data_IF_359323057847
#
_entry.id   IF_359323057847
#
_cell.length_a   1.000
_cell.length_b   1.000
_cell.length_c   1.000
_cell.angle_alpha   90.00
_cell.angle_beta   90.00
_cell.angle_gamma   90.00
#
_symmetry.space_group_name_H-M   'P 1'
#
loop_
_entity.id
_entity.type
_entity.pdbx_description
1 polymer ?
#
# COMPACT_ATOMS: atom_id res chain seq x y z
N UNK A 1 -25.76 11.16 -9.40
CA UNK A 1 -24.50 11.00 -7.67
C UNK A 1 -23.65 9.52 -8.33
N UNK A 2 -24.26 8.21 -8.81
CA UNK A 2 -23.46 6.85 -9.16
C UNK A 2 -22.20 7.17 -10.32
N UNK A 3 -22.86 8.02 -11.63
CA UNK A 3 -21.95 8.18 -12.49
C UNK A 3 -20.85 8.74 -12.07
N UNK A 4 -20.79 9.84 -11.53
CA UNK A 4 -20.04 10.70 -11.50
C UNK A 4 -18.21 10.38 -10.36
N UNK A 5 -19.05 8.83 -9.66
CA UNK A 5 -17.92 8.01 -9.13
C UNK A 5 -17.21 7.32 -9.52
N UNK A 6 -18.14 6.05 -10.83
CA UNK A 6 -17.69 5.55 -11.56
C UNK A 6 -16.73 6.17 -12.67
N UNK A 7 -16.76 7.27 -13.49
CA UNK A 7 -16.30 8.18 -14.17
C UNK A 7 -14.63 7.99 -13.15
N UNK A 8 -15.14 8.82 -12.25
CA UNK A 8 -13.60 8.94 -11.19
C UNK A 8 -12.64 8.10 -10.92
N UNK A 9 -13.45 6.88 -10.60
CA UNK A 9 -12.60 5.76 -10.09
C UNK A 9 -12.25 5.03 -11.42
N UNK A 10 -13.02 5.01 -13.04
CA UNK A 10 -12.33 4.27 -13.70
C UNK A 10 -10.96 5.75 -14.27
N UNK A 11 -10.45 6.97 -14.16
CA UNK A 11 -9.74 7.81 -14.63
C UNK A 11 -8.38 7.38 -13.44
N UNK A 12 -8.70 7.06 -12.76
CA UNK A 12 -7.86 6.83 -11.52
C UNK A 12 -7.14 4.99 -11.93
N UNK A 13 -8.04 4.15 -12.56
CA UNK A 13 -7.99 2.73 -13.19
C UNK A 13 -6.72 3.01 -14.38
N UNK A 14 -7.26 3.99 -14.72
CA UNK A 14 -6.50 3.56 -16.25
C UNK A 14 -5.33 5.02 -15.87
N UNK A 15 -4.94 5.67 -15.00
CA UNK A 15 -3.30 6.22 -14.73
C UNK A 15 -2.81 4.92 -14.26
N UNK A 16 -3.47 3.89 -13.30
CA UNK A 16 -2.51 2.86 -12.43
C UNK A 16 -2.07 1.87 -13.81
N UNK A 17 -3.06 1.64 -14.91
CA UNK A 17 -2.88 0.78 -15.36
C UNK A 17 -1.88 1.38 -16.50
N UNK A 18 -1.85 2.47 -17.47
CA UNK A 18 -0.65 2.92 -17.86
C UNK A 18 0.73 2.55 -16.89
N UNK A 19 0.19 3.48 -15.92
CA UNK A 19 1.88 3.57 -15.17
C UNK A 19 2.46 2.00 -14.70
N UNK A 20 1.70 0.81 -14.75
CA UNK A 20 1.94 -0.68 -14.32
C UNK A 20 2.26 -1.10 -15.55
N UNK A 21 1.88 -0.82 -16.54
CA UNK A 21 2.64 -0.67 -18.19
C UNK A 21 3.96 -0.61 -18.23
N UNK A 22 3.93 0.57 -18.01
CA UNK A 22 5.30 1.66 -18.18
C UNK A 22 6.15 0.99 -17.34
N UNK A 23 5.79 0.58 -15.56
CA UNK A 23 7.10 0.26 -14.60
C UNK A 23 7.39 -1.37 -15.28
N UNK A 24 6.68 -1.92 -15.63
CA UNK A 24 6.82 -3.30 -15.94
C UNK A 24 7.82 -3.14 -17.17
N UNK A 25 7.72 -2.32 -18.63
CA UNK A 25 8.37 -2.51 -19.28
C UNK A 25 9.70 -2.05 -18.85
N UNK A 26 10.29 -1.23 -18.30
CA UNK A 26 11.19 -0.75 -17.59
C UNK A 26 11.87 -1.54 -16.87
N UNK A 27 10.94 -2.57 -16.23
CA UNK A 27 11.58 -3.89 -15.47
C UNK A 27 11.86 -4.48 -16.05
N UNK A 28 11.66 -5.13 -16.56
CA UNK A 28 11.68 -6.04 -17.90
C UNK A 28 12.85 -6.08 -18.67
N UNK A 29 13.17 -4.18 -19.15
CA UNK A 29 14.48 -3.91 -20.19
C UNK A 29 15.53 -4.49 -19.36
N UNK A 30 15.32 -3.94 -18.17
CA UNK A 30 16.71 -3.74 -16.83
C UNK A 30 16.77 -5.36 -16.86
N UNK A 31 15.91 -5.88 -16.19
CA UNK A 31 16.15 -7.85 -15.88
C UNK A 31 16.73 -8.17 -17.42
N UNK A 32 15.97 -8.06 -18.43
CA UNK A 32 16.92 -8.99 -19.80
C UNK A 32 18.36 -8.56 -19.78
N UNK A 33 18.49 -6.82 -19.86
CA UNK A 33 19.63 -6.71 -19.90
C UNK A 33 20.79 -7.07 -19.52
N UNK A 34 20.19 -7.18 -17.66
CA UNK A 34 21.69 -7.03 -16.61
C UNK A 34 21.60 -8.65 -17.18
N UNK A 35 20.73 -9.77 -17.51
CA UNK A 35 21.29 -11.14 -17.42
C UNK A 35 22.33 -11.02 -18.82
N UNK A 36 21.81 -10.40 -19.90
CA UNK A 36 22.89 -10.55 -21.25
C UNK A 36 24.46 -9.81 -20.47
N UNK A 37 24.44 -9.04 -19.87
CA UNK A 37 25.54 -7.79 -19.89
C UNK A 37 25.89 -8.46 -18.31
N UNK A 38 25.88 -9.83 -17.90
CA UNK A 38 26.53 -10.36 -17.04
C UNK A 38 26.40 -9.67 -15.22
N UNK A 39 25.05 -8.46 -15.49
CA UNK A 39 25.70 -7.36 -14.44
C UNK A 39 24.08 -7.74 -13.26
N UNK A 40 24.86 -7.94 -12.34
CA UNK A 40 23.47 -8.46 -11.26
C UNK A 40 23.26 -7.34 -10.37
N UNK A 41 23.72 -6.04 -10.40
CA UNK A 41 23.00 -4.78 -10.04
C UNK A 41 21.57 -4.32 -10.66
N UNK A 42 22.36 -5.02 -11.83
CA UNK A 42 21.37 -4.22 -12.86
C UNK A 42 19.80 -5.06 -12.83
N UNK A 43 20.39 -6.63 -13.07
CA UNK A 43 19.38 -7.51 -12.50
C UNK A 43 18.48 -7.09 -11.18
N UNK A 44 19.36 -6.62 -10.17
CA UNK A 44 18.29 -6.50 -9.18
C UNK A 44 17.91 -5.44 -8.97
N UNK A 45 18.40 -4.23 -9.74
CA UNK A 45 17.35 -3.09 -9.77
C UNK A 45 16.15 -2.95 -10.68
N UNK A 46 16.22 -4.33 -11.65
CA UNK A 46 15.22 -4.49 -12.47
C UNK A 46 13.67 -5.25 -11.82
N UNK A 47 14.24 -6.48 -10.87
CA UNK A 47 13.55 -6.65 -9.84
C UNK A 47 13.01 -5.55 -9.27
N UNK A 48 13.47 -4.74 -8.37
CA UNK A 48 13.24 -3.91 -7.57
C UNK A 48 12.10 -3.25 -8.45
N UNK A 49 11.92 -3.06 -9.61
CA UNK A 49 11.10 -1.83 -10.48
C UNK A 49 10.10 -2.58 -10.64
N UNK A 50 10.03 -3.70 -11.12
CA UNK A 50 9.17 -4.71 -11.00
C UNK A 50 8.41 -5.05 -9.55
N UNK A 51 8.80 -4.60 -8.38
CA UNK A 51 8.28 -4.98 -7.21
C UNK A 51 7.42 -4.16 -7.11
N UNK A 52 7.89 -2.67 -7.59
CA UNK A 52 7.09 -1.28 -6.93
C UNK A 52 5.78 -0.94 -8.19
N UNK A 53 5.87 -2.13 -9.37
CA UNK A 53 4.76 -2.15 -9.94
C UNK A 53 3.15 -3.29 -9.46
N UNK A 54 4.07 -3.89 -8.32
CA UNK A 54 2.82 -4.73 -7.56
C UNK A 54 1.76 -3.77 -6.77
N UNK A 55 2.91 -2.83 -6.41
CA UNK A 55 1.64 -1.36 -5.73
C UNK A 55 0.53 -1.30 -6.22
N UNK A 56 0.86 -0.82 -8.07
CA UNK A 56 -0.44 -0.67 -8.54
C UNK A 56 -1.36 -2.00 -8.98
N UNK A 57 -1.14 -2.95 -9.24
CA UNK A 57 -1.77 -4.27 -9.23
C UNK A 57 -2.77 -4.33 -7.63
N UNK A 58 -2.63 -4.14 -6.68
CA UNK A 58 -2.63 -4.39 -5.64
C UNK A 58 -4.17 -2.95 -5.64
N UNK A 59 -3.99 -2.18 -5.82
CA UNK A 59 -4.41 -0.68 -5.87
C UNK A 59 -5.75 -1.13 -7.13
N UNK A 60 -5.41 -1.47 -8.06
CA UNK A 60 -6.23 -2.76 -9.58
C UNK A 60 -7.48 -3.25 -8.43
N UNK A 61 -6.82 -4.55 -7.97
CA UNK A 61 -7.35 -5.40 -6.91
C UNK A 61 -8.33 -5.01 -6.43
N UNK A 62 -7.61 -3.85 -5.36
CA UNK A 62 -8.81 -3.15 -4.39
C UNK A 62 -9.57 -2.25 -5.15
N UNK A 63 -9.64 -1.66 -5.85
CA UNK A 63 -10.88 -0.71 -6.68
C UNK A 63 -11.63 -2.16 -7.59
N UNK A 64 -11.16 -3.18 -7.50
CA UNK A 64 -12.36 -4.14 -8.28
C UNK A 64 -12.67 -4.74 -7.10
N UNK A 65 -12.41 -4.95 -6.20
CA UNK A 65 -13.23 -5.29 -5.10
C UNK A 65 -14.09 -4.64 -4.21
N UNK A 66 -13.56 -3.46 -4.12
CA UNK A 66 -14.54 -2.48 -3.33
C UNK A 66 -15.53 -1.92 -4.27
N UNK A 67 -15.91 -2.28 -5.33
CA UNK A 67 -16.63 -2.07 -5.93
C UNK A 67 -18.09 -2.96 -5.74
N UNK A 68 -17.42 -4.59 -5.50
CA UNK A 68 -18.61 -5.73 -4.67
C UNK A 68 -19.08 -5.19 -3.65
N UNK A 69 -20.50 -5.91 -4.17
CA UNK A 69 -21.09 -5.37 -3.06
C UNK A 69 -21.20 -6.50 -1.83
N UNK A 70 -21.63 -6.07 -0.43
CA UNK A 70 -21.95 -7.82 0.49
C UNK A 70 -22.24 -8.59 -0.34
N UNK A 71 -22.13 -9.72 -0.27
CA UNK A 71 -23.25 -10.55 -0.25
C UNK A 71 -23.36 -11.92 1.09
N UNK A 72 -24.14 -12.72 0.77
CA UNK A 72 -23.92 -14.13 1.95
C UNK A 72 -23.04 -14.53 2.71
N UNK A 73 -21.79 -14.61 1.63
CA UNK A 73 -20.66 -15.35 1.94
C UNK A 73 -19.59 -14.36 2.80
N UNK A 74 -19.60 -13.13 2.56
CA UNK A 74 -18.83 -12.07 2.85
C UNK A 74 -19.69 -10.60 3.36
N UNK A 75 -20.39 -10.84 4.91
CA UNK A 75 -21.41 -9.85 5.29
C UNK A 75 -20.60 -8.27 5.44
N UNK A 76 -19.29 -8.59 5.36
CA UNK A 76 -18.35 -7.14 5.52
C UNK A 76 -17.70 -6.80 5.17
N UNK A 77 -18.36 -7.17 3.44
CA UNK A 77 -17.79 -6.89 2.19
C UNK A 77 -16.17 -7.78 1.76
N UNK A 78 -15.24 -7.24 0.37
CA UNK A 78 -14.61 -8.00 0.07
C UNK A 78 -13.17 -7.54 -0.26
N UNK A 79 -12.70 -6.25 0.82
CA UNK A 79 -11.82 -5.69 1.00
C UNK A 79 -10.59 -6.40 1.57
N UNK A 80 -10.99 -6.76 2.55
CA UNK A 80 -10.02 -8.05 2.86
C UNK A 80 -9.36 -8.38 2.07
N UNK A 81 -9.85 -9.01 0.89
CA UNK A 81 -9.28 -9.87 -0.49
C UNK A 81 -7.73 -8.77 -0.77
N UNK A 82 -7.46 -7.85 0.04
CA UNK A 82 -6.58 -6.96 -1.30
C UNK A 82 -5.54 -7.27 -0.25
N UNK A 83 -5.64 -7.31 1.40
CA UNK A 83 -4.91 -8.15 1.98
C UNK A 83 -3.83 -9.07 1.48
N UNK A 84 -4.70 -10.04 1.40
CA UNK A 84 -4.52 -11.28 1.04
C UNK A 84 -3.34 -11.45 -0.67
N UNK A 85 -4.17 -10.86 -1.05
CA UNK A 85 -3.25 -10.19 -2.83
C UNK A 85 -1.83 -9.98 -2.50
N UNK A 86 -1.72 -8.82 -1.35
CA UNK A 86 -0.56 -8.41 -0.60
C UNK A 86 0.48 -9.12 0.41
N UNK A 87 0.39 -9.57 0.94
CA UNK A 87 0.84 -10.82 1.42
C UNK A 87 1.68 -11.72 0.75
N UNK A 88 0.65 -12.60 -0.47
CA UNK A 88 1.16 -13.06 -1.83
C UNK A 88 2.09 -12.53 -2.82
N UNK A 89 2.12 -11.50 -2.71
CA UNK A 89 2.91 -10.36 -3.19
C UNK A 89 4.61 -9.90 -1.94
N UNK A 90 3.87 -9.84 -1.13
CA UNK A 90 5.36 -9.60 0.17
C UNK A 90 6.28 -11.36 -0.27
N UNK A 91 5.51 -12.22 -0.07
CA UNK A 91 6.19 -13.73 -0.05
C UNK A 91 7.08 -13.52 -1.26
N UNK A 92 6.63 -13.34 -2.29
CA UNK A 92 7.27 -13.11 -4.17
C UNK A 92 8.47 -12.31 -3.60
N UNK A 93 8.64 -11.05 -3.00
CA UNK A 93 9.54 -10.20 -2.85
C UNK A 93 10.55 -10.85 -1.65
N UNK A 94 10.20 -11.80 -0.85
CA UNK A 94 11.50 -12.17 0.00
C UNK A 94 11.94 -13.57 -1.08
N UNK A 95 11.19 -14.27 -1.72
CA UNK A 95 11.89 -14.72 -2.47
C UNK A 95 12.64 -14.32 -3.26
N UNK A 96 12.78 -13.54 -4.24
CA UNK A 96 13.41 -13.29 -5.16
C UNK A 96 14.52 -12.66 -4.22
N UNK A 97 14.45 -11.87 -3.60
CA UNK A 97 15.61 -10.91 -2.16
C UNK A 97 16.64 -12.42 -2.09
N UNK A 98 15.97 -13.35 -1.75
CA UNK A 98 16.79 -14.60 -1.03
C UNK A 98 17.58 -14.99 -2.32
N UNK A 99 17.14 -14.81 -3.62
CA UNK A 99 18.14 -15.39 -4.68
C UNK A 99 18.83 -14.49 -5.59
N UNK A 100 18.53 -12.98 -4.58
CA UNK A 100 19.12 -12.01 -5.34
C UNK A 100 20.69 -11.90 -4.03
N UNK A 101 20.11 -12.34 -3.08
CA UNK A 101 21.24 -12.26 -2.00
C UNK A 101 22.34 -13.38 -2.16
N UNK A 102 21.60 -14.66 -1.91
CA UNK A 102 22.28 -15.95 -2.56
C UNK A 102 23.50 -15.30 -3.83
N UNK A 103 22.65 -15.17 -5.21
CA UNK A 103 23.75 -15.26 -6.56
C UNK A 103 24.86 -13.65 -6.20
N UNK A 104 24.74 -12.69 -5.45
CA UNK A 104 25.54 -11.79 -4.81
C UNK A 104 26.63 -12.16 -3.75
N UNK A 105 26.26 -13.36 -2.93
CA UNK A 105 27.44 -14.00 -2.31
C UNK A 105 28.41 -14.78 -2.86
N UNK A 106 27.78 -15.60 -4.03
CA UNK A 106 28.44 -16.28 -4.79
C UNK A 106 29.30 -15.63 -5.91
N UNK A 107 29.07 -14.08 -6.12
CA UNK A 107 29.88 -13.78 -7.07
C UNK A 107 31.09 -12.91 -6.01
N UNK A 108 30.50 -12.91 -4.60
CA UNK A 108 31.65 -12.01 -3.83
C UNK A 108 32.75 -13.32 -3.86
N UNK A 109 32.39 -14.81 -3.41
CA UNK A 109 33.47 -15.87 -3.85
C UNK A 109 34.32 -15.97 -5.12
N UNK A 110 33.20 -15.92 -5.77
CA UNK A 110 33.57 -16.42 -7.23
C UNK A 110 33.42 -15.43 -8.43
N UNK A 111 34.39 -14.23 -8.54
CA UNK A 111 34.03 -13.13 -9.11
C UNK A 111 33.26 -13.00 -10.80
N UNK A 112 32.61 -12.35 -11.17
CA UNK A 112 32.61 -12.72 -12.50
C UNK A 112 32.45 -11.31 -13.26
N UNK A 113 33.29 -11.14 -13.72
CA UNK A 113 33.45 -9.50 -14.27
C UNK A 113 31.86 -9.37 -15.36
N UNK A 114 31.20 -8.67 -14.77
CA UNK A 114 30.19 -7.87 -15.72
C UNK A 114 30.61 -7.40 -17.13
N UNK A 115 29.77 -7.78 -18.18
CA UNK A 115 30.31 -7.14 -19.80
C UNK A 115 29.22 -5.79 -20.09
N UNK A 116 30.42 -4.40 -19.32
CA UNK A 116 29.81 -2.85 -19.08
C UNK A 116 29.93 -2.46 -20.68
N UNK A 117 28.86 -2.36 -21.37
CA UNK A 117 28.70 -2.11 -22.64
C UNK A 117 28.12 -0.68 -22.22
N UNK A 118 27.67 0.22 -23.38
CA UNK A 118 27.54 1.17 -24.03
C UNK A 118 25.87 1.75 -24.10
N UNK A 119 25.37 0.47 -24.33
CA UNK A 119 23.87 -0.05 -24.51
C UNK A 119 23.17 0.11 -22.26
N UNK A 120 24.30 -0.60 -21.60
CA UNK A 120 24.10 -0.70 -20.40
C UNK A 120 23.66 0.66 -19.28
N UNK A 121 24.31 1.46 -20.02
CA UNK A 121 23.66 2.94 -19.93
C UNK A 121 22.75 3.88 -20.17
N UNK A 122 22.42 3.61 -21.39
CA UNK A 122 21.71 4.21 -22.55
C UNK A 122 20.09 3.70 -21.83
N UNK A 123 20.16 2.05 -21.89
CA UNK A 123 18.98 1.61 -20.80
C UNK A 123 18.56 2.19 -19.93
N UNK A 124 19.67 2.50 -18.74
CA UNK A 124 19.21 2.69 -17.86
C UNK A 124 19.00 4.40 -17.51
N UNK A 125 19.76 5.00 -18.35
CA UNK A 125 19.41 6.70 -18.67
C UNK A 125 17.58 6.88 -19.30
N UNK A 126 17.37 5.74 -20.25
CA UNK A 126 15.89 5.70 -20.69
C UNK A 126 15.03 5.11 -19.58
N UNK A 127 15.37 4.20 -18.75
CA UNK A 127 14.51 3.90 -17.59
C UNK A 127 14.19 5.16 -16.62
N UNK A 128 15.16 5.91 -16.48
CA UNK A 128 15.17 6.86 -15.31
C UNK A 128 14.79 8.05 -15.96
N UNK A 129 14.42 8.40 -17.33
CA UNK A 129 13.86 8.96 -17.90
C UNK A 129 12.27 8.96 -18.28
N UNK A 130 12.05 7.68 -18.02
CA UNK A 130 10.74 7.31 -17.97
C UNK A 130 10.19 7.42 -16.28
N UNK A 131 11.04 6.38 -15.43
CA UNK A 131 10.28 7.01 -14.25
C UNK A 131 10.05 8.49 -14.00
N UNK A 132 11.07 9.44 -14.28
CA UNK A 132 10.71 10.68 -13.87
C UNK A 132 9.70 10.94 -14.60
N UNK A 133 9.25 10.86 -15.83
CA UNK A 133 7.88 11.24 -16.17
C UNK A 133 6.64 10.70 -15.41
N UNK A 134 6.34 9.32 -15.39
CA UNK A 134 5.84 8.44 -14.47
C UNK A 134 5.30 9.60 -13.22
N UNK A 135 6.47 9.42 -12.80
CA UNK A 135 6.43 10.19 -10.96
C UNK A 135 5.63 11.62 -11.59
N UNK A 136 6.34 12.29 -12.36
CA UNK A 136 5.38 13.64 -12.54
C UNK A 136 3.79 13.75 -12.75
N UNK A 137 4.28 12.44 -13.69
CA UNK A 137 2.74 12.52 -14.32
C UNK A 137 1.46 11.63 -13.42
N UNK A 138 1.80 11.00 -12.38
CA UNK A 138 1.35 10.46 -11.04
C UNK A 138 0.53 11.70 -9.96
N UNK A 139 1.95 12.29 -9.63
CA UNK A 139 1.73 13.67 -8.95
C UNK A 139 0.64 14.46 -9.40
N UNK A 140 0.51 14.98 -10.50
CA UNK A 140 -0.52 15.68 -11.03
C UNK A 140 -1.69 15.20 -11.17
N UNK A 141 -1.46 13.69 -12.07
CA UNK A 141 -2.86 13.58 -11.54
C UNK A 141 -3.87 12.88 -10.61
N UNK A 142 -3.10 12.70 -9.02
CA UNK A 142 -3.01 12.56 -7.83
C UNK A 142 -4.03 13.88 -7.77
N UNK A 143 -3.06 14.67 -7.57
CA UNK A 143 -3.51 16.22 -7.29
C UNK A 143 -4.68 16.68 -7.75
N UNK A 144 -5.01 16.67 -9.20
CA UNK A 144 -5.86 16.86 -9.37
C UNK A 144 -7.55 15.65 -9.42
N UNK A 145 -7.04 14.40 -9.35
CA UNK A 145 -8.14 13.47 -8.87
C UNK A 145 -8.33 13.37 -7.26
N UNK A 146 -7.44 14.19 -6.85
CA UNK A 146 -7.82 13.87 -5.01
C UNK A 146 -7.37 12.60 -4.45
N UNK A 147 -6.89 11.93 -5.23
CA UNK A 147 -6.23 10.60 -4.63
C UNK A 147 -4.89 10.23 -4.04
N UNK A 148 -4.41 10.38 -2.77
CA UNK A 148 -3.63 10.06 -2.16
C UNK A 148 -2.77 8.99 -2.67
N UNK A 149 -3.27 7.66 -3.29
CA UNK A 149 -2.92 6.72 -4.03
C UNK A 149 -1.77 7.21 -4.56
N UNK A 150 -2.10 7.64 -5.84
CA UNK A 150 -1.31 7.99 -6.87
C UNK A 150 -0.34 9.24 -6.23
N UNK A 151 -0.47 9.91 -5.31
CA UNK A 151 0.26 10.80 -5.13
C UNK A 151 1.86 10.05 -4.22
N UNK A 152 1.21 8.78 -3.64
CA UNK A 152 2.03 7.97 -2.38
C UNK A 152 3.12 7.13 -4.07
N UNK A 153 2.18 6.89 -4.64
CA UNK A 153 3.01 6.13 -5.60
C UNK A 153 3.79 6.75 -6.63
N UNK A 154 3.54 8.05 -6.77
CA UNK A 154 4.66 9.38 -7.36
C UNK A 154 6.33 9.29 -6.00
N UNK A 155 5.60 9.21 -5.04
CA UNK A 155 6.66 9.11 -3.87
C UNK A 155 7.78 7.84 -4.28
N UNK A 156 7.13 6.70 -4.55
CA UNK A 156 7.59 5.38 -4.65
C UNK A 156 8.50 5.62 -5.61
N UNK A 157 7.94 6.16 -6.90
CA UNK A 157 8.56 6.24 -8.37
C UNK A 157 9.76 7.07 -8.65
N UNK A 158 9.35 8.16 -7.84
CA UNK A 158 11.01 8.99 -7.15
C UNK A 158 12.29 8.45 -6.47
N UNK A 159 11.57 7.28 -5.46
CA UNK A 159 12.80 6.48 -4.85
C UNK A 159 13.45 5.75 -5.30
N UNK A 160 12.72 5.30 -6.48
CA UNK A 160 13.58 4.11 -7.98
C UNK A 160 14.24 4.88 -9.16
N UNK A 161 14.21 6.29 -8.77
CA UNK A 161 14.92 6.68 -9.33
C UNK A 161 16.22 7.27 -9.11
N UNK A 162 16.41 7.16 -7.54
CA UNK A 162 17.26 6.92 -6.65
C UNK A 162 18.07 5.58 -6.78
N UNK A 163 17.76 5.01 -6.98
CA UNK A 163 18.27 3.43 -6.50
C UNK A 163 18.38 3.26 -8.33
N UNK A 164 18.02 3.88 -9.24
CA UNK A 164 18.66 3.78 -10.69
C UNK A 164 19.96 4.50 -11.18
N UNK A 165 19.96 5.54 -10.34
CA UNK A 165 20.85 6.69 -9.84
C UNK A 165 22.29 5.81 -9.62
N UNK A 166 22.18 5.25 -8.22
CA UNK A 166 23.48 4.52 -7.73
C UNK A 166 23.88 2.90 -8.60
N UNK A 167 22.69 2.55 -9.13
CA UNK A 167 23.61 1.63 -10.46
C UNK A 167 23.89 2.33 -11.33
N UNK A 168 24.02 3.22 -12.08
CA UNK A 168 24.52 3.97 -12.65
C UNK A 168 26.10 4.34 -12.16
N UNK A 169 25.86 4.66 -11.15
CA UNK A 169 27.57 5.30 -10.47
C UNK A 169 28.38 3.78 -10.22
N UNK A 170 27.41 2.81 -10.01
CA UNK A 170 28.07 1.37 -9.83
C UNK A 170 28.63 0.26 -11.09
N UNK A 171 27.94 0.79 -12.32
CA UNK A 171 28.02 0.62 -13.54
C UNK A 171 29.45 1.23 -13.60
N UNK A 172 29.54 2.98 -13.86
CA UNK A 172 30.61 3.55 -13.69
C UNK A 172 32.02 2.86 -12.94
N UNK A 173 31.57 2.62 -11.95
CA UNK A 173 33.01 2.29 -10.99
C UNK A 173 33.56 0.79 -11.08
N UNK A 174 32.70 -0.32 -11.83
CA UNK A 174 32.89 -1.35 -12.08
C UNK A 174 33.69 -1.27 -13.85
N UNK A 175 32.98 -0.23 -14.78
CA UNK A 175 33.92 0.34 -16.08
C UNK A 175 35.69 0.70 -15.66
N UNK A 176 35.70 1.27 -14.37
CA UNK A 176 37.20 1.79 -13.88
C UNK A 176 37.75 0.78 -13.45
N UNK A 177 37.37 -0.47 -13.66
CA UNK A 177 37.82 -1.42 -13.06
C UNK A 177 38.06 -2.26 -11.70
N UNK A 178 36.68 -1.91 -11.26
CA UNK A 178 36.12 -2.47 -9.71
C UNK A 178 35.25 -3.22 -10.01
N UNK A 179 35.31 -4.64 -10.10
CA UNK A 179 34.01 -5.30 -10.75
C UNK A 179 33.23 -6.03 -8.95
N UNK A 180 34.08 -5.80 -8.20
CA UNK A 180 33.29 -5.95 -6.79
C UNK A 180 31.99 -5.58 -6.25
N UNK A 181 31.78 -4.25 -7.21
CA UNK A 181 30.99 -3.41 -6.55
C UNK A 181 29.61 -3.94 -7.12
N UNK A 182 29.36 -4.45 -8.32
CA UNK A 182 28.13 -5.13 -8.56
C UNK A 182 27.77 -5.89 -7.76
N UNK A 183 28.22 -7.02 -6.92
CA UNK A 183 27.66 -7.87 -6.03
C UNK A 183 27.34 -7.37 -4.96
N UNK A 184 27.83 -6.39 -3.94
CA UNK A 184 27.76 -5.33 -3.03
C UNK A 184 26.29 -4.17 -3.51
N UNK A 185 26.14 -3.58 -4.61
CA UNK A 185 25.71 -2.87 -5.03
C UNK A 185 24.12 -4.22 -5.41
N UNK A 186 24.59 -5.48 -5.73
CA UNK A 186 23.34 -6.48 -5.64
C UNK A 186 22.89 -6.88 -4.21
N UNK A 187 23.43 -6.89 -3.47
CA UNK A 187 23.01 -7.47 -1.67
C UNK A 187 22.17 -6.54 -1.38
N UNK A 188 23.24 -5.04 -1.50
CA UNK A 188 22.23 -3.50 -0.86
C UNK A 188 20.75 -3.88 -1.39
N UNK A 189 20.69 -3.92 -2.98
CA UNK A 189 19.09 -3.76 -3.51
C UNK A 189 18.51 -4.70 -3.03
N UNK A 190 19.19 -5.60 -3.44
CA UNK A 190 18.00 -7.26 -2.61
C UNK A 190 17.43 -6.90 -1.20
N UNK A 191 18.31 -6.40 -0.24
CA UNK A 191 17.95 -6.14 1.36
C UNK A 191 16.81 -4.64 1.28
N UNK A 192 16.74 -4.10 0.00
CA UNK A 192 15.76 -3.12 0.28
C UNK A 192 14.77 -3.83 -0.20
N UNK A 193 14.55 -4.74 -1.09
CA UNK A 193 13.25 -5.10 -1.83
C UNK A 193 12.85 -6.11 -0.61
N UNK A 194 13.93 -6.51 0.33
CA UNK A 194 13.29 -7.77 1.05
C UNK A 194 12.49 -6.79 2.32
N UNK A 195 12.85 -5.40 2.90
CA UNK A 195 12.80 -5.09 3.65
C UNK A 195 10.71 -3.92 2.65
N UNK A 196 10.64 -4.31 1.71
CA UNK A 196 9.37 -3.88 1.14
C UNK A 196 8.82 -4.54 1.51
N UNK A 197 9.12 -6.16 1.31
CA UNK A 197 8.29 -7.14 1.47
C UNK A 197 7.50 -6.96 3.06
N UNK A 198 8.76 -6.83 4.16
CA UNK A 198 8.53 -6.80 5.49
C UNK A 198 7.19 -5.41 5.60
N UNK A 199 7.15 -4.52 4.85
CA UNK A 199 6.60 -3.53 5.20
C UNK A 199 5.09 -3.59 4.90
N UNK A 200 4.68 -4.62 3.77
CA UNK A 200 3.74 -5.08 3.24
C UNK A 200 3.12 -6.06 4.47
N UNK A 201 4.24 -7.01 4.78
CA UNK A 201 3.24 -7.81 5.91
C UNK A 201 3.27 -7.02 7.18
N UNK A 202 3.95 -6.27 7.36
CA UNK A 202 3.68 -5.34 8.89
C UNK A 202 2.19 -4.31 8.53
N UNK A 203 2.37 -3.80 7.73
CA UNK A 203 0.67 -2.96 6.80
C UNK A 203 -0.54 -3.92 7.11
N UNK A 204 -0.05 -5.77 6.30
CA UNK A 204 -1.04 -6.31 6.07
C UNK A 204 -1.67 -7.16 7.82
N UNK A 205 -0.77 -7.07 8.43
CA UNK A 205 -1.04 -7.93 9.75
C UNK A 205 -1.66 -6.60 10.65
N UNK A 206 -1.80 -5.54 10.38
CA UNK A 206 -2.40 -4.75 10.80
C UNK A 206 -4.05 -4.89 10.62
N UNK A 207 -4.22 -5.44 9.94
CA UNK A 207 -5.73 -5.30 9.13
C UNK A 207 -6.24 -7.00 9.59
N UNK A 208 -5.27 -8.13 9.31
CA UNK A 208 -5.41 -9.12 9.72
C UNK A 208 -5.92 -9.59 11.12
N UNK A 209 -5.17 -8.87 11.91
CA UNK A 209 -4.95 -9.14 13.25
C UNK A 209 -6.03 -7.65 14.08
N UNK A 210 -7.05 -7.52 13.36
CA UNK A 210 -7.67 -6.79 13.97
C UNK A 210 -7.33 -5.49 14.48
N UNK A 211 -6.10 -4.62 14.66
CA UNK A 211 -5.21 -3.69 15.44
C UNK A 211 -6.34 -2.55 15.51
N UNK A 212 -6.22 -1.56 16.34
CA UNK A 212 -6.92 -0.94 16.33
C UNK A 212 -6.55 0.16 15.37
N UNK A 213 -7.72 0.61 14.75
CA UNK A 213 -7.06 1.81 13.29
C UNK A 213 -7.29 3.01 14.56
N UNK A 214 -6.02 4.06 14.41
CA UNK A 214 -5.96 5.11 14.77
C UNK A 214 -6.84 6.19 14.32
N UNK A 215 -8.28 6.36 15.19
CA UNK A 215 -8.94 7.30 15.49
C UNK A 215 -8.76 7.95 16.57
N UNK A 216 -8.95 9.17 16.90
CA UNK A 216 -9.06 10.31 17.34
C UNK A 216 -10.12 9.79 18.24
N UNK A 217 -10.15 8.96 19.65
CA UNK A 217 -11.02 8.37 20.26
C UNK A 217 -12.10 9.70 21.16
N UNK A 218 -10.86 10.57 21.47
CA UNK A 218 -11.41 11.61 22.47
C UNK A 218 -12.87 12.10 21.20
N UNK A 219 -12.47 12.33 19.66
CA UNK A 219 -13.59 12.73 18.74
C UNK A 219 -14.80 12.11 18.57
N UNK A 220 -14.86 10.43 18.77
CA UNK A 220 -15.84 9.45 18.80
C UNK A 220 -16.27 9.89 20.50
N UNK A 221 -16.08 10.20 21.35
CA UNK A 221 -16.37 10.13 22.66
C UNK A 221 -17.35 11.56 22.70
N UNK A 222 -16.80 12.67 22.14
CA UNK A 222 -17.22 13.86 22.07
C UNK A 222 -18.70 14.26 21.19
N UNK A 223 -18.54 13.25 19.70
CA UNK A 223 -19.82 13.30 19.90
C UNK A 223 -20.79 12.59 20.27
N UNK A 224 -20.95 11.14 20.52
CA UNK A 224 -21.87 10.59 21.84
C UNK A 224 -22.28 11.07 22.18
N UNK A 225 -21.30 11.54 23.32
CA UNK A 225 -21.65 12.45 24.57
C UNK A 225 -21.90 13.69 24.29
N UNK A 226 -22.55 13.88 22.96
CA UNK A 226 -23.43 15.75 22.43
C UNK A 226 -24.58 15.00 22.15
N UNK A 227 -24.80 13.48 22.33
CA UNK A 227 -26.25 13.21 21.42
C UNK A 227 -26.94 13.14 22.71
N UNK A 228 -28.22 13.77 23.08
CA UNK A 228 -29.04 13.92 23.81
C UNK A 228 -29.54 12.50 24.34
N UNK A 229 -29.49 12.13 25.80
CA UNK A 229 -30.38 10.84 26.43
C UNK A 229 -28.68 9.80 26.59
N UNK A 230 -27.84 10.24 25.89
CA UNK A 230 -26.52 9.72 26.45
C UNK A 230 -25.79 10.26 27.80
N UNK A 231 -25.48 9.27 28.44
CA UNK A 231 -24.48 9.56 30.09
C UNK A 231 -23.67 9.27 30.52
N UNK A 232 -22.92 8.05 29.42
CA UNK A 232 -21.92 7.66 28.92
C UNK A 232 -20.97 7.25 27.97
N UNK A 233 -19.98 6.98 27.82
CA UNK A 233 -19.49 5.90 26.71
C UNK A 233 -18.24 5.54 26.72
N UNK A 234 -17.92 4.44 26.84
CA UNK A 234 -16.72 3.63 27.44
C UNK A 234 -17.06 2.57 26.26
N UNK A 235 -15.50 1.75 26.55
CA UNK A 235 -15.14 0.36 25.89
C UNK A 235 -15.10 0.57 24.26
N UNK A 236 -14.69 1.53 23.73
CA UNK A 236 -14.26 1.75 22.58
C UNK A 236 -13.21 1.56 21.72
N UNK A 237 -13.91 0.48 20.34
CA UNK A 237 -12.64 -0.37 19.94
C UNK A 237 -13.04 0.23 18.14
N UNK A 238 -12.36 0.18 18.03
CA UNK A 238 -12.17 0.12 16.32
C UNK A 238 -11.03 -0.95 15.42
N UNK A 239 -11.44 -1.37 14.49
CA UNK A 239 -10.66 -2.37 13.97
C UNK A 239 -11.17 -2.25 12.70
N UNK A 240 -9.87 -2.65 11.58
CA UNK A 240 -10.40 -2.62 9.98
C UNK A 240 -9.41 -1.97 9.27
N UNK A 241 -9.70 -0.95 8.05
CA UNK A 241 -8.53 -0.59 7.28
C UNK A 241 -8.59 1.03 7.43
N UNK A 242 -7.75 1.70 6.97
CA UNK A 242 -7.94 3.30 7.04
C UNK A 242 -8.91 3.88 6.48
N UNK A 243 -9.40 3.06 5.45
CA UNK A 243 -10.30 3.65 4.98
C UNK A 243 -11.88 2.52 4.61
N UNK A 244 -11.87 2.02 5.48
CA UNK A 244 -13.13 0.96 6.15
C UNK A 244 -12.76 0.28 7.63
N UNK A 245 -13.30 1.46 8.52
CA UNK A 245 -12.96 0.90 9.97
C UNK A 245 -14.59 1.03 10.37
N UNK A 246 -14.67 -0.15 11.41
CA UNK A 246 -15.86 -0.91 12.16
C UNK A 246 -15.52 0.00 13.73
N UNK A 247 -16.13 0.45 14.23
CA UNK A 247 -16.32 1.16 15.42
C UNK A 247 -17.16 0.29 16.54
N UNK A 248 -16.54 -0.53 17.54
CA UNK A 248 -17.82 -0.98 18.33
C UNK A 248 -17.59 -0.23 19.84
N UNK A 249 -18.63 0.12 20.62
CA UNK A 249 -18.71 0.94 21.50
C UNK A 249 -20.32 1.01 22.68
N UNK A 250 -19.57 1.36 23.68
CA UNK A 250 -20.87 0.94 24.91
C UNK A 250 -21.22 2.05 25.08
N UNK A 251 -22.41 2.41 24.92
CA UNK A 251 -23.05 3.79 25.79
C UNK A 251 -24.58 3.39 26.61
N UNK A 252 -23.95 4.33 28.22
CA UNK A 252 -25.13 4.11 29.06
C UNK A 252 -26.06 5.40 29.34
N UNK A 253 -27.23 4.79 28.88
CA UNK A 253 -28.74 5.51 28.98
C UNK A 253 -29.16 5.65 30.44
N UNK A 254 -30.28 5.80 31.17
CA UNK A 254 -31.19 6.39 31.89
C UNK A 254 -32.00 4.68 32.09
N UNK A 255 -31.79 3.71 33.09
CA UNK A 255 -32.14 2.73 33.53
C UNK A 255 -34.00 2.57 33.05
N UNK A 256 -34.43 3.54 33.51
CA UNK A 256 -35.83 3.21 33.09
C UNK A 256 -36.28 3.90 31.66
N UNK A 257 -35.62 4.29 30.80
CA UNK A 257 -35.42 4.45 29.37
C UNK A 257 -36.37 3.33 28.39
N UNK A 258 -37.74 3.72 28.14
CA UNK A 258 -38.27 2.42 27.09
C UNK A 258 -37.06 2.07 26.27
N UNK A 259 -37.19 0.71 25.85
CA UNK A 259 -36.54 0.36 24.33
C UNK A 259 -36.52 1.30 23.37
N UNK A 260 -37.38 1.42 22.58
CA UNK A 260 -37.81 2.34 21.49
C UNK A 260 -36.65 3.54 21.49
N UNK A 261 -36.65 4.09 23.19
CA UNK A 261 -36.14 5.21 23.01
C UNK A 261 -34.14 4.93 22.99
N UNK A 262 -34.30 3.89 23.56
CA UNK A 262 -32.92 3.60 23.64
C UNK A 262 -32.23 2.98 22.17
N UNK A 263 -33.29 2.42 21.23
CA UNK A 263 -32.83 2.57 19.78
C UNK A 263 -32.53 3.61 19.05
N UNK A 264 -33.41 4.54 19.03
CA UNK A 264 -33.47 5.64 18.60
C UNK A 264 -32.09 6.19 18.80
N UNK A 265 -31.46 6.48 20.08
CA UNK A 265 -30.39 7.45 20.39
C UNK A 265 -29.38 6.51 19.99
N UNK A 266 -29.08 4.93 19.90
CA UNK A 266 -28.55 3.74 19.13
C UNK A 266 -28.43 4.47 18.01
N UNK A 267 -29.24 4.39 17.12
CA UNK A 267 -29.28 4.61 15.39
C UNK A 267 -28.76 6.26 15.13
N UNK A 268 -28.87 7.01 16.10
CA UNK A 268 -28.36 8.58 15.96
C UNK A 268 -27.54 8.55 15.95
N UNK A 269 -26.27 7.56 16.97
CA UNK A 269 -25.36 7.74 17.42
C UNK A 269 -24.50 6.97 16.10
N UNK A 270 -24.81 6.06 15.71
CA UNK A 270 -24.44 5.56 14.42
C UNK A 270 -24.22 6.57 13.54
N UNK A 271 -25.81 6.99 12.99
CA UNK A 271 -25.93 8.06 11.93
C UNK A 271 -25.02 9.64 11.82
N UNK A 272 -24.80 9.20 13.22
CA UNK A 272 -23.67 10.76 14.04
C UNK A 272 -22.41 10.37 13.33
N UNK A 273 -21.89 9.42 14.07
CA UNK A 273 -20.30 9.02 13.65
C UNK A 273 -20.20 8.88 12.03
N UNK A 274 -20.92 7.94 11.29
CA UNK A 274 -20.80 7.55 10.25
C UNK A 274 -20.91 9.20 9.58
N UNK A 275 -21.45 10.21 10.15
CA UNK A 275 -21.68 11.22 8.72
C UNK A 275 -20.31 12.17 9.49
N UNK A 276 -19.79 12.18 10.56
CA UNK A 276 -18.73 12.87 10.71
C UNK A 276 -17.30 12.12 10.72
N UNK A 277 -17.12 11.39 10.30
CA UNK A 277 -16.22 10.48 10.13
C UNK A 277 -16.07 9.31 8.86
N UNK A 278 -16.23 9.80 7.46
CA UNK A 278 -16.54 8.97 6.41
C UNK A 278 -15.94 8.30 5.95
N UNK A 279 -14.61 7.50 6.69
CA UNK A 279 -13.95 6.52 7.03
C UNK A 279 -14.95 5.50 7.54
N UNK A 280 -15.64 5.76 8.47
CA UNK A 280 -15.92 4.93 9.40
C UNK A 280 -17.44 3.97 8.50
N UNK A 281 -17.20 2.74 8.24
CA UNK A 281 -18.19 2.20 7.68
C UNK A 281 -19.79 1.36 8.21
N UNK A 282 -19.01 1.01 9.76
CA UNK A 282 -20.30 0.47 10.38
C UNK A 282 -20.05 0.91 11.78
N UNK A 283 -21.37 0.77 12.32
CA UNK A 283 -21.19 1.33 13.88
C UNK A 283 -21.92 0.49 14.66
N UNK A 284 -21.08 -0.59 15.85
CA UNK A 284 -22.35 -1.10 16.68
C UNK A 284 -22.31 -0.73 18.20
N UNK A 285 -23.60 0.06 18.56
CA UNK A 285 -23.76 0.42 19.43
C UNK A 285 -24.48 -0.60 20.49
N UNK A 286 -23.72 -0.75 22.00
CA UNK A 286 -24.24 -2.04 22.91
C UNK A 286 -24.71 -0.91 23.68
N UNK A 287 -26.28 -0.69 24.10
CA UNK A 287 -26.97 0.30 25.23
C UNK A 287 -26.50 -0.61 26.18
N UNK A 288 -26.20 0.06 27.37
CA UNK A 288 -26.06 0.04 28.62
C UNK A 288 -27.15 0.41 29.55
N UNK A 289 -27.74 -0.17 30.89
CA UNK A 289 -27.97 0.85 31.71
C UNK A 289 -27.36 2.01 32.77
N UNK A 290 -27.12 2.79 32.98
CA UNK A 290 -25.95 3.44 34.19
C UNK A 290 -26.51 2.90 35.03
N UNK A 291 -25.34 2.02 35.71
CA UNK A 291 -25.10 1.44 37.56
C UNK A 291 -25.87 2.48 38.10
N UNK A 292 -26.76 2.11 39.11
CA UNK A 292 -27.13 2.74 40.41
C UNK A 292 -25.22 2.95 41.10
N UNK A 293 -24.92 4.28 41.58
CA UNK A 293 -23.47 4.39 42.10
C UNK A 293 -24.02 3.71 43.96
#
# INVERSE_FOLDING_TARGET
MHDNAQQHYGRIQYVLILVLVLNWGVAIAKIIYGLISHCASMTADGFHSLSDGTSNIIGLIGIHFARQPTDRDHPYGHKKYETFFSLGIALLLFFVSLILIHGGIERLRNPITPKIYTQSFIIMIITIGINFWVMNYERKRGQALHSDMLVSDAMHTKADIFTSLSVIIALIVIKLGYPILDPIATIFISIFIAYTGYDIVKKSSVVLCDTAVILDVKKIVDIVLGIKGVMACHKIRTRGRPDDIYVDLHVQVNPDMHMDEAHKISYTIEKTIKNSIPEVTDVVVHMEPKEKA
#
